data_IF_649179500790
#
_entry.id   IF_649179500790
#
_cell.length_a   1.000
_cell.length_b   1.000
_cell.length_c   1.000
_cell.angle_alpha   90.00
_cell.angle_beta   90.00
_cell.angle_gamma   90.00
#
_symmetry.space_group_name_H-M   'P 1'
#
loop_
_entity.id
_entity.type
_entity.pdbx_description
1 polymer ?
#
# COMPACT_ATOMS: atom_id res chain seq x y z
N UNK A 1 11.12 26.70 -12.06
CA UNK A 1 10.49 26.63 -13.12
C UNK A 1 10.60 24.49 -13.52
N UNK A 2 8.97 24.72 -14.11
CA UNK A 2 8.98 23.32 -14.81
C UNK A 2 10.10 22.97 -15.83
N UNK A 3 10.76 22.07 -16.02
CA UNK A 3 11.35 21.46 -16.76
C UNK A 3 11.03 21.34 -18.11
N UNK A 4 10.75 21.94 -19.24
CA UNK A 4 10.19 21.86 -20.44
C UNK A 4 11.31 20.84 -21.21
N UNK A 5 10.44 19.25 -21.51
CA UNK A 5 11.31 18.55 -21.69
C UNK A 5 10.10 17.49 -23.08
N UNK A 6 10.98 17.44 -23.72
CA UNK A 6 10.02 17.00 -25.35
C UNK A 6 8.86 16.19 -24.91
N UNK A 7 9.06 15.17 -24.17
CA UNK A 7 8.03 14.10 -23.72
C UNK A 7 7.79 14.14 -22.32
N UNK A 8 6.57 15.21 -21.83
CA UNK A 8 6.49 15.19 -20.19
C UNK A 8 6.03 13.92 -19.53
N UNK A 9 6.04 13.46 -18.96
CA UNK A 9 6.06 11.84 -18.14
C UNK A 9 4.66 12.47 -17.68
N UNK A 10 3.77 11.53 -18.30
CA UNK A 10 2.42 11.99 -17.07
C UNK A 10 2.63 11.52 -15.61
N UNK A 11 1.57 12.32 -14.43
CA UNK A 11 1.57 11.99 -13.01
C UNK A 11 1.68 10.24 -12.71
N UNK A 12 1.38 9.72 -13.38
CA UNK A 12 0.76 7.89 -13.21
C UNK A 12 2.26 7.27 -13.60
N UNK A 13 3.34 7.62 -15.01
CA UNK A 13 4.46 6.87 -15.49
C UNK A 13 5.30 7.56 -13.56
N UNK A 14 5.27 8.60 -13.61
CA UNK A 14 5.94 9.34 -12.27
C UNK A 14 5.87 8.72 -10.89
N UNK A 15 4.65 8.21 -10.86
CA UNK A 15 4.27 7.35 -9.41
C UNK A 15 4.61 6.07 -9.54
N UNK A 16 4.04 5.64 -11.02
CA UNK A 16 5.07 4.11 -10.74
C UNK A 16 6.43 3.63 -11.01
N UNK A 17 7.32 5.02 -11.43
CA UNK A 17 8.36 4.70 -11.18
C UNK A 17 9.07 5.10 -9.82
N UNK A 18 8.34 6.00 -9.03
CA UNK A 18 8.35 6.04 -7.58
C UNK A 18 8.08 5.03 -6.54
N UNK A 19 6.90 4.59 -6.80
CA UNK A 19 6.72 3.04 -5.89
C UNK A 19 7.96 2.18 -6.40
N UNK A 20 7.99 1.57 -7.71
CA UNK A 20 9.30 0.97 -8.13
C UNK A 20 10.48 1.11 -7.39
N UNK A 21 11.10 2.01 -7.43
CA UNK A 21 12.41 2.93 -6.50
C UNK A 21 12.20 2.03 -5.32
N UNK A 22 10.87 2.38 -4.65
CA UNK A 22 10.65 2.34 -3.31
C UNK A 22 10.15 1.23 -2.81
N UNK A 23 10.22 -0.03 -3.87
CA UNK A 23 9.66 -1.29 -3.48
C UNK A 23 8.72 -1.65 -3.42
N UNK A 24 7.40 -0.54 -3.89
CA UNK A 24 6.06 -0.58 -3.23
C UNK A 24 5.42 -1.88 -4.92
N UNK A 25 4.68 -2.53 -4.36
CA UNK A 25 3.91 -2.90 -5.10
C UNK A 25 2.40 -2.93 -5.10
N UNK A 26 1.55 -2.67 -6.08
CA UNK A 26 0.39 -2.55 -5.67
C UNK A 26 -0.39 -3.97 -6.14
N UNK A 27 -0.83 -4.23 -4.77
CA UNK A 27 -1.99 -5.64 -5.01
C UNK A 27 -3.47 -5.25 -5.03
N UNK A 28 -4.37 -5.49 -5.93
CA UNK A 28 -5.82 -5.70 -5.54
C UNK A 28 -6.31 -6.88 -5.06
N UNK A 29 -7.11 -6.85 -4.16
CA UNK A 29 -7.30 -8.65 -4.04
C UNK A 29 -8.81 -7.98 -3.05
N UNK A 30 -9.89 -9.48 -3.53
CA UNK A 30 -11.31 -9.22 -2.93
C UNK A 30 -10.79 -9.90 -1.47
N UNK A 31 -11.44 -9.29 -0.27
CA UNK A 31 -11.54 -9.60 1.31
C UNK A 31 -12.86 -9.87 1.63
N UNK A 32 -13.23 -10.59 2.49
CA UNK A 32 -14.81 -10.61 3.20
C UNK A 32 -14.81 -9.19 3.56
N UNK A 33 -15.73 -8.64 3.84
CA UNK A 33 -16.51 -7.45 4.28
C UNK A 33 -16.18 -7.45 5.93
N UNK A 34 -16.34 -8.79 6.69
CA UNK A 34 -15.95 -8.55 7.94
C UNK A 34 -14.93 -8.70 8.39
N UNK A 35 -13.81 -8.84 7.35
CA UNK A 35 -12.14 -8.47 7.52
C UNK A 35 -11.55 -7.29 7.37
N UNK A 36 -12.54 -6.82 6.36
CA UNK A 36 -12.23 -4.97 5.57
C UNK A 36 -12.80 -4.07 7.20
N UNK A 37 -13.71 -4.59 7.86
CA UNK A 37 -14.22 -3.74 8.95
C UNK A 37 -13.41 -4.26 10.41
N UNK A 38 -13.09 -5.56 10.59
CA UNK A 38 -12.32 -5.66 11.49
C UNK A 38 -10.81 -4.35 11.02
N UNK A 39 -10.47 -5.01 9.91
CA UNK A 39 -9.05 -4.09 9.65
C UNK A 39 -9.05 -2.58 9.59
N UNK A 40 -10.35 -1.88 9.56
CA UNK A 40 -10.60 -0.69 9.48
C UNK A 40 -10.87 -0.41 10.85
N UNK A 41 -11.36 -1.13 12.07
CA UNK A 41 -11.21 -1.04 13.48
C UNK A 41 -9.97 -1.20 14.22
N UNK A 42 -9.17 -1.70 13.57
CA UNK A 42 -7.60 -2.02 14.11
C UNK A 42 -6.90 -0.83 13.79
N UNK A 43 -7.05 -0.70 12.21
CA UNK A 43 -6.75 1.01 12.04
C UNK A 43 -6.70 1.92 12.75
N UNK A 44 -8.02 2.20 13.60
CA UNK A 44 -8.76 3.25 13.70
C UNK A 44 -7.62 3.12 15.51
N UNK A 45 -7.18 2.09 15.95
CA UNK A 45 -7.58 1.62 17.29
C UNK A 45 -5.60 1.94 17.61
N UNK A 46 -4.94 1.62 16.50
CA UNK A 46 -3.58 1.60 17.12
C UNK A 46 -2.64 2.89 15.77
N UNK A 47 -3.90 3.57 15.47
CA UNK A 47 -3.55 4.35 14.76
C UNK A 47 -2.32 4.42 13.84
N UNK A 48 -2.22 3.03 12.79
CA UNK A 48 -1.20 2.30 12.23
C UNK A 48 -2.17 1.63 10.81
N UNK A 49 -1.74 2.76 9.72
CA UNK A 49 -2.53 2.39 8.72
C UNK A 49 -3.16 0.78 8.08
N UNK A 50 -3.93 0.61 7.36
CA UNK A 50 -4.51 -0.56 7.02
C UNK A 50 -3.52 -1.90 6.26
N UNK A 51 -2.73 -0.89 5.22
CA UNK A 51 -1.67 -1.72 4.24
C UNK A 51 -0.51 -1.85 5.11
N UNK A 52 -0.02 -1.13 6.20
CA UNK A 52 0.92 -1.66 7.24
C UNK A 52 0.26 -2.45 7.92
N UNK A 53 -0.77 -2.49 8.66
CA UNK A 53 -1.32 -4.00 9.23
C UNK A 53 -1.22 -5.04 8.72
N UNK A 54 -1.73 -5.21 7.82
CA UNK A 54 -1.60 -5.84 7.04
C UNK A 54 -0.35 -7.51 6.79
N UNK A 55 0.76 -6.13 6.41
CA UNK A 55 2.05 -5.94 6.07
C UNK A 55 2.81 -6.69 7.31
N UNK A 56 1.95 -6.36 8.79
CA UNK A 56 2.69 -7.29 10.25
C UNK A 56 2.25 -8.06 10.35
N UNK A 57 0.56 -8.31 10.20
CA UNK A 57 -0.08 -9.58 10.09
C UNK A 57 0.66 -10.47 9.06
N UNK A 58 0.84 -10.52 7.75
CA UNK A 58 1.47 -11.30 7.42
C UNK A 58 3.25 -11.97 7.56
N UNK A 59 3.30 -10.79 8.34
CA UNK A 59 4.99 -10.98 8.85
C UNK A 59 4.92 -11.93 10.21
N UNK A 60 3.78 -11.82 10.87
CA UNK A 60 3.15 -12.13 12.42
C UNK A 60 2.81 -13.59 11.76
N UNK A 61 2.15 -14.26 11.03
CA UNK A 61 1.87 -15.34 10.68
C UNK A 61 2.58 -16.37 10.82
N UNK A 62 3.84 -16.96 10.48
CA UNK A 62 4.77 -17.87 10.08
C UNK A 62 5.28 -18.29 11.56
N UNK A 63 4.83 -16.83 12.83
CA UNK A 63 5.38 -17.60 13.86
C UNK A 63 4.55 -17.83 14.83
N UNK A 64 3.35 -18.32 14.27
CA UNK A 64 2.47 -18.50 14.60
C UNK A 64 1.94 -20.21 14.58
N UNK A 65 2.53 -20.71 13.39
CA UNK A 65 2.98 -21.95 12.66
C UNK A 65 3.34 -22.96 13.57
#
# INVERSE_FOLDING_TARGET
MPKIVAKPKTRAEIQKASDEKNGIVKKTFSMHKDDVELLKQLSEQTGISQAKLIGLALKAYPKNL
#
